data_IF_013054128459
#
_entry.id   IF_013054128459
#
_cell.length_a   1.000
_cell.length_b   1.000
_cell.length_c   1.000
_cell.angle_alpha   90.00
_cell.angle_beta   90.00
_cell.angle_gamma   90.00
#
_symmetry.space_group_name_H-M   'P 1'
#
loop_
_entity.id
_entity.type
_entity.pdbx_description
1 polymer ?
#
# COMPACT_ATOMS: atom_id res chain seq x y z
N UNK A 1 -14.13 24.00 0.27
CA UNK A 1 -13.68 23.06 0.57
C UNK A 1 -13.20 22.67 -0.93
N UNK A 2 -11.65 22.10 -1.56
CA UNK A 2 -12.18 21.81 -3.16
C UNK A 2 -11.52 19.95 -3.00
N UNK A 3 -12.11 19.18 -3.27
CA UNK A 3 -11.97 18.12 -3.18
C UNK A 3 -12.21 16.81 -4.47
N UNK A 4 -11.28 16.36 -4.65
CA UNK A 4 -10.50 15.38 -5.91
C UNK A 4 -11.37 14.19 -6.00
N UNK A 5 -11.74 13.96 -6.42
CA UNK A 5 -12.34 11.78 -6.49
C UNK A 5 -11.86 11.64 -7.32
N UNK A 6 -11.09 10.72 -7.59
CA UNK A 6 -10.29 8.81 -8.20
C UNK A 6 -11.31 7.96 -7.70
N UNK A 7 -11.55 7.31 -8.55
CA UNK A 7 -12.45 6.01 -8.94
C UNK A 7 -11.97 4.89 -9.87
N UNK A 8 -11.71 3.97 -9.04
CA UNK A 8 -11.48 2.41 -9.59
C UNK A 8 -12.37 1.99 -10.76
N UNK A 9 -13.48 2.00 -10.75
CA UNK A 9 -14.30 2.17 -12.03
C UNK A 9 -15.51 3.27 -11.78
N UNK A 10 -15.96 3.82 -12.93
CA UNK A 10 -16.75 4.82 -13.17
C UNK A 10 -18.01 4.75 -13.12
N UNK A 11 -18.41 2.96 -12.82
CA UNK A 11 -19.71 3.00 -12.40
C UNK A 11 -20.37 3.18 -10.60
N UNK A 12 -19.15 3.29 -10.12
CA UNK A 12 -19.15 3.30 -8.75
C UNK A 12 -19.47 4.76 -8.54
N UNK A 13 -19.20 5.88 -9.71
CA UNK A 13 -20.27 7.31 -9.38
C UNK A 13 -21.62 7.62 -9.84
N UNK A 14 -21.82 6.04 -10.50
CA UNK A 14 -23.33 6.01 -10.46
C UNK A 14 -24.76 5.67 -9.62
N UNK A 15 -23.58 4.68 -8.63
CA UNK A 15 -24.14 3.92 -7.30
C UNK A 15 -24.90 5.56 -6.43
N UNK A 16 -26.45 4.81 -6.09
CA UNK A 16 -27.12 5.80 -4.98
C UNK A 16 -25.97 6.51 -3.90
N UNK A 17 -25.55 5.53 -2.97
CA UNK A 17 -24.93 6.07 -2.51
C UNK A 17 -23.93 6.83 -2.18
N UNK A 18 -23.38 6.98 -3.46
CA UNK A 18 -22.07 7.68 -3.61
C UNK A 18 -22.57 9.24 -4.35
N UNK A 19 -23.65 8.75 -5.38
CA UNK A 19 -24.40 10.22 -6.16
C UNK A 19 -24.54 10.86 -4.34
N UNK A 20 -25.13 10.28 -3.57
CA UNK A 20 -25.74 11.21 -2.07
C UNK A 20 -24.63 11.44 -1.33
N UNK A 21 -23.96 10.48 -1.42
CA UNK A 21 -22.55 11.40 -1.00
C UNK A 21 -21.45 12.62 -1.47
N UNK A 22 -21.57 12.67 -2.82
CA UNK A 22 -21.43 13.60 -3.25
C UNK A 22 -22.26 14.95 -3.38
N UNK A 23 -23.31 14.84 -3.37
CA UNK A 23 -24.84 15.98 -3.12
C UNK A 23 -24.14 16.63 -1.93
N UNK A 24 -24.12 15.58 -1.31
CA UNK A 24 -23.79 16.07 0.75
C UNK A 24 -22.44 17.16 0.36
N UNK A 25 -21.38 16.27 0.27
CA UNK A 25 -20.47 17.56 -0.23
C UNK A 25 -20.26 19.21 -0.41
N UNK A 26 -21.11 18.75 -1.84
CA UNK A 26 -22.13 20.02 -2.85
C UNK A 26 -22.71 21.04 -2.04
N UNK A 27 -23.88 20.48 -1.23
CA UNK A 27 -24.26 20.74 -0.48
C UNK A 27 -23.97 21.66 1.01
N UNK A 28 -22.63 20.84 1.50
CA UNK A 28 -21.65 21.58 2.51
C UNK A 28 -20.81 22.49 2.06
N UNK A 29 -21.04 23.12 0.57
CA UNK A 29 -19.86 24.03 0.13
C UNK A 29 -18.85 23.41 -0.84
N UNK A 30 -18.63 22.19 -0.70
CA UNK A 30 -17.18 21.70 -0.81
C UNK A 30 -17.54 22.12 -3.10
N UNK A 31 -16.35 21.88 -3.70
CA UNK A 31 -16.49 22.04 -5.18
C UNK A 31 -15.72 20.63 -5.44
N UNK A 32 -16.12 19.55 -6.02
CA UNK A 32 -16.09 18.40 -6.06
C UNK A 32 -15.13 18.14 -7.74
N UNK A 33 -14.56 17.69 -8.11
CA UNK A 33 -14.18 17.39 -9.58
C UNK A 33 -13.45 16.09 -9.71
N UNK A 34 -13.18 14.94 -11.03
CA UNK A 34 -12.94 13.97 -11.08
C UNK A 34 -11.67 14.03 -11.35
N UNK A 35 -10.65 13.07 -11.25
CA UNK A 35 -9.22 13.55 -11.82
C UNK A 35 -9.05 11.36 -12.38
N UNK A 36 -8.12 11.46 -12.98
CA UNK A 36 -7.70 9.91 -13.29
C UNK A 36 -5.56 9.93 -13.69
N UNK A 37 -5.50 11.35 -13.53
CA UNK A 37 -3.93 11.43 -13.49
C UNK A 37 -3.55 12.65 -12.53
N UNK A 38 -2.14 12.38 -11.95
CA UNK A 38 -1.77 13.50 -11.17
C UNK A 38 -1.29 14.95 -11.80
N UNK A 39 -1.49 14.91 -12.97
CA UNK A 39 -1.25 16.48 -14.03
C UNK A 39 -3.46 17.39 -13.68
N UNK A 40 -4.09 16.28 -13.53
CA UNK A 40 -5.42 17.09 -13.13
C UNK A 40 -5.65 17.32 -11.82
N UNK A 41 -4.79 17.09 -10.73
CA UNK A 41 -4.75 17.42 -9.39
C UNK A 41 -4.57 18.91 -9.40
N UNK A 42 -5.57 19.81 -8.95
CA UNK A 42 -5.45 21.50 -8.75
C UNK A 42 -5.08 21.52 -7.76
N UNK A 43 -3.44 22.24 -7.65
CA UNK A 43 -3.00 23.52 -6.72
C UNK A 43 -3.62 23.66 -5.13
N UNK A 44 -5.15 24.26 -5.18
CA UNK A 44 -5.95 24.37 -4.30
C UNK A 44 -6.99 23.43 -3.89
N UNK A 45 -6.47 21.97 -4.36
CA UNK A 45 -7.29 20.62 -3.52
C UNK A 45 -6.70 20.63 -1.85
N UNK A 46 -7.99 20.32 -1.13
CA UNK A 46 -8.00 20.24 0.07
C UNK A 46 -7.97 18.29 0.26
N UNK A 47 -8.27 17.93 -0.30
CA UNK A 47 -8.31 16.38 -0.16
C UNK A 47 -8.58 15.64 -1.47
N UNK A 48 -8.18 13.99 -1.27
CA UNK A 48 -8.63 13.08 -2.49
C UNK A 48 -9.57 12.20 -2.47
N UNK A 49 -10.88 12.10 -2.56
CA UNK A 49 -11.28 10.58 -2.20
C UNK A 49 -11.28 10.00 -2.99
N UNK A 50 -10.65 8.64 -2.88
CA UNK A 50 -10.44 7.28 -3.06
C UNK A 50 -11.78 6.60 -3.21
N UNK A 51 -12.50 6.21 -3.99
CA UNK A 51 -13.26 5.38 -4.25
C UNK A 51 -13.66 3.96 -4.91
N UNK A 52 -13.51 2.95 -3.91
CA UNK A 52 -13.28 2.05 -4.53
C UNK A 52 -12.61 0.89 -3.19
N UNK A 53 -12.27 -0.33 -3.38
CA UNK A 53 -11.18 -1.12 -2.40
C UNK A 53 -9.99 -0.38 -2.27
N UNK A 54 -8.77 -1.42 -1.75
CA UNK A 54 -8.06 -1.11 -1.40
C UNK A 54 -6.75 -1.03 -2.42
N UNK A 55 -6.70 -1.58 -3.83
CA UNK A 55 -6.27 -1.49 -4.87
C UNK A 55 -6.29 -0.26 -5.36
N UNK A 56 -7.90 0.23 -5.34
CA UNK A 56 -8.05 1.94 -6.23
C UNK A 56 -7.16 2.86 -4.62
N UNK A 57 -7.16 2.91 -3.62
CA UNK A 57 -6.47 3.73 -2.51
C UNK A 57 -5.27 3.64 -2.86
N UNK A 58 -4.72 2.51 -3.52
CA UNK A 58 -2.87 2.24 -3.49
C UNK A 58 -2.66 3.05 -5.13
N UNK A 59 -3.48 3.14 -5.65
CA UNK A 59 -3.58 3.93 -7.23
C UNK A 59 -3.89 5.47 -6.86
N UNK A 60 -4.65 5.85 -5.67
CA UNK A 60 -5.05 7.06 -5.43
C UNK A 60 -3.52 7.92 -4.58
N UNK A 61 -2.96 6.76 -3.91
CA UNK A 61 -1.61 6.81 -3.17
C UNK A 61 -0.60 7.85 -3.86
N UNK A 62 -0.16 6.82 -5.26
CA UNK A 62 0.60 6.96 -6.20
C UNK A 62 0.05 8.43 -7.02
N UNK A 63 -0.92 8.69 -7.00
CA UNK A 63 -1.35 10.53 -7.81
C UNK A 63 -1.20 11.27 -6.97
N UNK A 64 -0.98 11.03 -5.44
CA UNK A 64 -0.84 12.66 -4.88
C UNK A 64 0.43 12.32 -4.04
N UNK A 65 1.34 11.17 -4.55
CA UNK A 65 3.16 11.01 -4.22
C UNK A 65 3.18 12.10 -3.35
N UNK A 66 4.67 12.58 -3.17
CA UNK A 66 4.92 13.89 -2.46
C UNK A 66 4.25 15.01 -1.67
N UNK A 67 3.10 14.99 -2.51
CA UNK A 67 2.11 16.05 -2.20
C UNK A 67 1.57 16.67 -1.20
N UNK A 68 1.42 15.86 -0.38
CA UNK A 68 1.27 15.88 1.27
C UNK A 68 -0.66 15.82 1.52
N UNK A 69 -1.01 15.86 -0.28
CA UNK A 69 -2.56 15.89 -0.24
C UNK A 69 -3.06 14.38 0.96
N UNK A 70 -4.15 15.17 2.14
CA UNK A 70 -4.71 13.54 2.62
C UNK A 70 -5.87 12.81 1.48
N UNK A 71 -5.87 11.64 2.03
CA UNK A 71 -6.46 10.54 1.16
C UNK A 71 -7.77 10.33 1.96
N UNK A 72 -8.68 10.04 1.56
CA UNK A 72 -9.73 9.50 2.21
C UNK A 72 -9.97 8.00 1.63
N UNK A 73 -10.20 6.76 1.84
CA UNK A 73 -10.91 5.22 1.19
C UNK A 73 -11.88 5.20 1.40
N UNK A 74 -13.23 5.24 0.59
CA UNK A 74 -14.42 4.82 0.51
C UNK A 74 -14.61 3.82 0.18
N UNK A 75 -15.08 2.66 0.55
CA UNK A 75 -15.17 1.72 0.36
C UNK A 75 -17.31 1.21 -0.14
N UNK A 76 -17.63 0.51 -1.23
CA UNK A 76 -18.79 0.24 -1.85
C UNK A 76 -19.51 -0.95 -1.58
N UNK A 77 -18.38 -1.91 -1.23
CA UNK A 77 -18.14 -3.30 -1.22
C UNK A 77 -17.58 -4.01 -0.09
N UNK A 78 -16.97 -4.84 -0.07
CA UNK A 78 -16.20 -5.40 1.21
C UNK A 78 -15.07 -4.67 1.69
N UNK A 79 -15.06 -4.24 2.95
CA UNK A 79 -14.40 -2.91 3.51
C UNK A 79 -12.78 -3.57 3.26
N UNK A 80 -11.91 -2.40 3.06
CA UNK A 80 -10.55 -2.87 3.22
C UNK A 80 -9.69 -2.60 4.44
N UNK A 81 -8.37 -2.59 4.43
CA UNK A 81 -7.52 -2.02 5.37
C UNK A 81 -7.28 -0.58 5.03
N UNK A 82 -7.26 0.07 3.63
CA UNK A 82 -6.60 1.06 3.48
C UNK A 82 -8.25 1.72 3.23
N UNK A 83 -9.38 1.29 2.44
CA UNK A 83 -10.45 1.83 2.19
C UNK A 83 -11.58 1.37 3.34
N UNK A 84 -11.39 1.81 4.08
CA UNK A 84 -12.77 1.49 5.44
C UNK A 84 -14.14 2.17 5.59
N UNK A 85 -14.23 3.35 5.27
CA UNK A 85 -15.06 4.38 4.91
C UNK A 85 -16.11 3.96 4.43
N UNK A 86 -17.77 4.01 4.89
CA UNK A 86 -18.98 3.92 3.77
C UNK A 86 -19.25 5.07 3.48
N UNK A 87 -19.99 5.28 2.18
CA UNK A 87 -20.17 6.79 1.62
C UNK A 87 -21.47 7.34 2.54
N UNK A 88 -21.73 6.78 3.43
CA UNK A 88 -22.76 7.31 4.28
C UNK A 88 -22.14 8.13 5.36
N UNK A 89 -21.61 7.57 5.68
CA UNK A 89 -20.56 8.09 6.80
C UNK A 89 -19.76 9.59 6.39
N UNK A 90 -19.09 9.76 5.05
CA UNK A 90 -17.90 10.42 5.37
C UNK A 90 -18.02 11.77 5.06
N UNK A 91 -19.25 11.96 4.13
CA UNK A 91 -19.75 13.33 3.55
C UNK A 91 -19.85 14.32 5.43
N UNK A 92 -20.58 14.04 5.84
CA UNK A 92 -21.05 14.50 6.77
C UNK A 92 -19.58 14.31 8.13
N UNK A 93 -18.94 13.49 8.46
CA UNK A 93 -16.99 13.07 9.20
C UNK A 93 -16.42 14.58 8.74
N UNK A 94 -16.53 14.47 7.02
CA UNK A 94 -15.16 15.76 7.11
C UNK A 94 -16.00 16.65 6.93
N UNK A 95 -17.40 16.98 6.62
CA UNK A 95 -17.67 18.44 6.95
C UNK A 95 -17.96 18.88 8.22
N UNK A 96 -17.77 17.92 9.16
CA UNK A 96 -18.00 18.21 10.43
C UNK A 96 -16.53 18.23 11.35
N UNK A 97 -15.57 18.11 10.53
CA UNK A 97 -14.44 17.61 10.93
C UNK A 97 -13.65 16.42 12.04
N UNK A 98 -14.84 15.47 12.03
CA UNK A 98 -14.87 14.30 12.73
C UNK A 98 -14.16 13.05 12.10
N UNK A 99 -12.76 13.54 11.75
CA UNK A 99 -11.69 13.07 11.44
C UNK A 99 -10.50 12.83 12.01
N UNK A 100 -9.24 12.03 11.60
CA UNK A 100 -7.94 12.13 12.17
C UNK A 100 -6.78 12.08 11.07
N UNK A 101 -5.92 12.16 10.58
CA UNK A 101 -4.96 12.38 9.64
C UNK A 101 -4.11 11.69 10.20
N UNK A 102 -3.58 10.42 9.64
CA UNK A 102 -2.42 9.34 10.05
C UNK A 102 -1.44 9.71 8.78
N UNK A 103 -0.30 9.81 9.12
CA UNK A 103 0.89 9.71 8.61
C UNK A 103 1.07 7.86 8.53
N UNK A 104 1.30 7.74 6.93
CA UNK A 104 1.50 6.23 6.59
C UNK A 104 3.28 6.55 6.03
N UNK A 105 3.91 5.60 6.62
CA UNK A 105 5.53 5.15 5.93
C UNK A 105 5.01 4.75 4.62
N UNK A 106 5.93 5.37 3.63
CA UNK A 106 6.57 4.51 2.19
C UNK A 106 6.91 3.77 1.89
N UNK A 107 7.47 2.66 1.22
CA UNK A 107 8.85 2.60 0.87
C UNK A 107 9.10 3.41 -0.56
N UNK A 108 10.58 3.50 -0.33
CA UNK A 108 11.19 3.96 -1.62
C UNK A 108 11.99 3.36 -2.50
N UNK A 109 12.19 2.96 -3.67
CA UNK A 109 13.06 2.61 -4.16
C UNK A 109 14.22 3.70 -4.50
N UNK A 110 15.70 2.93 -4.54
CA UNK A 110 16.77 3.46 -5.48
C UNK A 110 17.29 2.62 -6.44
N UNK A 111 17.25 2.71 -7.59
CA UNK A 111 18.07 1.76 -8.61
C UNK A 111 19.46 2.05 -8.40
N UNK A 112 20.33 0.98 -9.08
CA UNK A 112 21.66 1.36 -9.25
C UNK A 112 21.60 2.34 -10.46
N UNK A 113 22.56 2.93 -11.28
CA UNK A 113 23.06 4.09 -11.99
C UNK A 113 22.64 3.47 -13.67
N UNK A 114 22.89 2.02 -13.20
CA UNK A 114 22.66 1.09 -15.14
C UNK A 114 20.72 0.98 -15.01
N UNK A 115 19.66 0.93 -14.19
CA UNK A 115 18.40 0.88 -14.74
C UNK A 115 17.67 2.51 -14.08
N UNK A 116 16.82 2.70 -14.85
CA UNK A 116 16.27 3.91 -14.82
C UNK A 116 14.32 3.46 -14.45
N UNK A 117 13.74 3.07 -13.66
CA UNK A 117 12.02 2.71 -13.56
C UNK A 117 11.67 3.95 -13.56
N UNK A 118 10.27 3.90 -13.86
CA UNK A 118 9.47 4.98 -14.04
C UNK A 118 8.90 4.92 -13.16
N UNK A 119 8.96 6.50 -12.59
CA UNK A 119 8.67 6.93 -11.31
C UNK A 119 7.23 6.59 -10.51
N UNK A 120 6.21 6.31 -11.14
CA UNK A 120 5.60 5.32 -10.61
C UNK A 120 5.71 3.94 -9.71
N UNK A 121 6.89 4.05 -9.86
CA UNK A 121 7.40 1.94 -9.62
C UNK A 121 8.34 2.88 -8.12
N UNK A 122 8.82 4.03 -7.66
CA UNK A 122 9.91 4.37 -6.76
C UNK A 122 8.78 4.56 -5.56
N UNK A 123 7.64 4.37 -5.18
CA UNK A 123 7.13 4.31 -3.95
C UNK A 123 5.89 3.34 -4.18
N UNK A 124 6.05 2.44 -2.52
CA UNK A 124 5.29 1.87 -2.42
C UNK A 124 4.29 1.92 -0.73
N UNK A 125 3.24 2.07 -0.54
CA UNK A 125 2.46 1.88 0.33
C UNK A 125 2.46 1.01 1.29
N UNK A 126 2.47 -0.43 0.45
CA UNK A 126 2.37 -1.12 1.43
C UNK A 126 3.69 -2.59 0.87
N UNK A 127 3.82 -2.55 -0.01
CA UNK A 127 5.13 -3.59 -0.22
C UNK A 127 5.62 -3.20 -1.62
N UNK A 128 7.27 -3.68 -1.67
CA UNK A 128 8.23 -3.68 -3.03
C UNK A 128 7.94 -5.43 -2.69
N UNK A 129 7.88 -5.87 -3.88
CA UNK A 129 8.14 -7.38 -4.46
C UNK A 129 9.09 -7.97 -5.22
N UNK A 130 9.89 -8.92 -5.29
CA UNK A 130 11.09 -9.56 -6.34
C UNK A 130 10.06 -11.11 -6.92
N UNK A 131 9.73 -11.63 -7.76
CA UNK A 131 9.44 -12.62 -7.86
C UNK A 131 10.37 -13.55 -9.09
N UNK A 132 10.29 -14.42 -8.97
CA UNK A 132 10.68 -15.19 -10.27
C UNK A 132 9.75 -14.31 -11.93
N UNK A 133 10.43 -14.80 -12.80
CA UNK A 133 9.51 -14.67 -14.40
C UNK A 133 9.10 -16.32 -14.53
N UNK A 134 10.08 -17.04 -14.76
CA UNK A 134 9.77 -18.43 -14.93
C UNK A 134 10.01 -19.54 -14.08
N UNK A 135 10.08 -20.70 -14.35
CA UNK A 135 9.98 -21.77 -13.30
C UNK A 135 11.66 -21.96 -12.88
N UNK A 136 12.38 -20.88 -12.72
CA UNK A 136 13.98 -21.11 -12.39
C UNK A 136 13.44 -20.33 -10.79
N UNK A 137 14.41 -21.19 -9.78
CA UNK A 137 13.80 -20.52 -8.31
C UNK A 137 14.79 -19.15 -8.26
N UNK A 138 14.06 -17.65 -7.77
CA UNK A 138 15.06 -16.77 -7.66
C UNK A 138 16.08 -16.92 -6.35
N UNK A 139 17.41 -16.50 -6.57
CA UNK A 139 18.30 -16.31 -5.82
C UNK A 139 18.31 -14.83 -5.39
N UNK A 140 17.90 -14.27 -4.06
CA UNK A 140 18.26 -12.67 -3.39
C UNK A 140 19.41 -12.83 -2.33
N UNK A 141 20.38 -12.53 -2.99
CA UNK A 141 21.12 -11.54 -2.01
C UNK A 141 20.33 -10.43 -1.15
N UNK A 142 20.81 -10.17 0.04
CA UNK A 142 20.10 -9.60 0.95
C UNK A 142 21.44 -8.78 2.07
N UNK A 143 21.20 -7.58 2.18
CA UNK A 143 21.98 -6.76 3.06
C UNK A 143 21.22 -6.04 3.70
N UNK A 144 21.54 -6.15 4.99
CA UNK A 144 20.73 -4.43 5.76
C UNK A 144 21.42 -3.54 6.21
N UNK A 145 21.45 -2.30 6.15
CA UNK A 145 22.82 -1.35 6.98
C UNK A 145 24.24 -1.81 6.42
N UNK A 146 24.29 -2.58 5.69
CA UNK A 146 25.59 -3.04 4.69
C UNK A 146 25.81 -4.79 5.65
N UNK A 147 25.08 -4.94 6.32
CA UNK A 147 25.15 -6.52 7.31
C UNK A 147 24.75 -7.63 6.05
N UNK A 148 25.59 -8.56 5.10
CA UNK A 148 24.72 -9.70 4.81
C UNK A 148 24.20 -10.66 5.54
N UNK A 149 22.56 -10.69 5.00
CA UNK A 149 21.75 -11.82 5.65
C UNK A 149 22.24 -13.12 4.11
N UNK A 150 21.76 -14.18 5.24
CA UNK A 150 21.62 -15.48 3.86
C UNK A 150 21.03 -15.55 3.32
N UNK A 151 21.36 -16.06 1.92
CA UNK A 151 20.99 -15.72 0.73
C UNK A 151 19.60 -16.64 1.22
N UNK A 152 18.42 -16.01 -0.15
CA UNK A 152 17.09 -16.63 -0.06
C UNK A 152 17.24 -17.16 -1.68
N UNK A 153 17.15 -18.30 -1.15
CA UNK A 153 16.47 -19.20 -2.33
C UNK A 153 14.75 -19.85 -2.37
N UNK A 154 14.00 -18.59 -3.10
CA UNK A 154 12.83 -18.66 -3.07
C UNK A 154 11.84 -18.32 -4.52
N UNK A 155 10.60 -18.61 -4.43
CA UNK A 155 9.63 -18.01 -6.01
C UNK A 155 10.07 -16.20 -5.50
N UNK A 156 10.28 -15.54 -4.44
CA UNK A 156 10.33 -14.09 -4.16
C UNK A 156 10.86 -13.49 -3.09
N UNK A 157 10.55 -12.56 -2.54
CA UNK A 157 10.97 -11.70 -1.73
C UNK A 157 10.09 -10.53 -1.43
N UNK A 158 9.03 -10.28 -0.46
CA UNK A 158 8.86 -8.95 -0.12
C UNK A 158 9.40 -8.28 0.78
N UNK A 159 9.38 -6.88 0.53
CA UNK A 159 9.40 -5.53 2.01
C UNK A 159 8.55 -5.15 1.99
N UNK A 160 7.92 -5.27 3.03
CA UNK A 160 6.73 -4.53 3.36
C UNK A 160 6.99 -3.18 4.46
N UNK A 161 6.05 -2.28 4.48
CA UNK A 161 5.70 -1.80 5.63
C UNK A 161 4.95 -1.96 6.72
N UNK A 162 4.69 -1.49 7.51
CA UNK A 162 3.67 -1.73 8.86
C UNK A 162 2.40 -1.33 8.36
N UNK A 163 2.15 -0.79 7.32
CA UNK A 163 0.67 -0.52 6.47
C UNK A 163 0.53 -1.89 5.36
N UNK A 164 1.35 -2.69 4.96
CA UNK A 164 1.57 -3.72 4.04
C UNK A 164 1.47 -5.08 4.48
N UNK A 165 1.99 -5.24 6.08
CA UNK A 165 1.53 -5.90 6.98
C UNK A 165 0.61 -7.24 6.65
N UNK A 166 -0.54 -6.05 6.27
CA UNK A 166 -1.89 -7.19 6.35
C UNK A 166 -2.06 -7.58 4.87
N UNK A 167 -1.42 -7.33 3.91
CA UNK A 167 -1.08 -6.96 2.39
C UNK A 167 -0.39 -8.39 1.88
N UNK A 168 0.18 -8.86 1.12
CA UNK A 168 0.93 -9.56 0.71
C UNK A 168 1.54 -10.17 1.47
N UNK A 169 2.92 -9.41 2.05
CA UNK A 169 3.23 -10.00 3.45
C UNK A 169 2.42 -10.75 4.59
N UNK A 170 1.03 -10.63 5.00
CA UNK A 170 0.59 -11.52 5.61
C UNK A 170 0.11 -13.03 5.14
N UNK A 171 -0.14 -12.85 3.26
CA UNK A 171 -0.01 -14.29 2.82
C UNK A 171 0.85 -14.84 2.82
N UNK A 172 2.61 -14.30 3.09
CA UNK A 172 3.49 -15.38 2.97
C UNK A 172 3.99 -15.99 4.51
N UNK A 173 3.15 -15.45 5.23
CA UNK A 173 3.69 -15.72 6.56
C UNK A 173 4.27 -14.70 7.54
N UNK A 174 4.05 -13.64 6.56
CA UNK A 174 4.33 -12.16 7.79
C UNK A 174 3.86 -11.83 9.00
N UNK A 175 4.29 -11.53 9.95
CA UNK A 175 3.37 -10.93 11.03
C UNK A 175 2.64 -9.50 11.03
N UNK A 176 1.65 -9.83 11.76
CA UNK A 176 0.50 -8.45 11.55
C UNK A 176 1.20 -7.57 12.24
N UNK A 177 1.10 -6.31 12.07
CA UNK A 177 1.92 -4.95 12.41
C UNK A 177 1.27 -3.99 12.52
N UNK A 178 1.15 -3.20 13.97
CA UNK A 178 0.34 -2.14 14.25
C UNK A 178 0.77 -1.05 13.19
N UNK A 179 -0.26 -0.47 12.14
CA UNK A 179 0.18 0.62 10.98
C UNK A 179 0.82 1.81 11.47
N UNK A 180 0.80 2.10 13.05
CA UNK A 180 2.04 3.34 13.63
C UNK A 180 3.40 2.80 13.68
N UNK A 181 3.47 1.29 13.84
CA UNK A 181 5.00 0.98 14.02
C UNK A 181 6.24 1.02 13.23
N UNK A 182 7.29 2.23 13.58
CA UNK A 182 8.02 1.88 13.08
C UNK A 182 9.10 1.08 12.69
N UNK A 183 8.74 -0.07 11.09
CA UNK A 183 9.21 -1.07 11.03
C UNK A 183 8.84 -1.39 9.38
N UNK A 184 10.01 -2.25 9.05
CA UNK A 184 9.91 -2.93 8.06
C UNK A 184 10.22 -4.43 7.80
N UNK A 185 9.58 -4.98 7.34
CA UNK A 185 9.23 -6.36 7.36
C UNK A 185 9.83 -7.43 5.88
N UNK A 186 10.37 -8.03 6.03
CA UNK A 186 11.51 -8.74 4.74
C UNK A 186 10.88 -10.26 4.70
N UNK A 187 9.84 -10.55 4.04
CA UNK A 187 8.96 -11.88 3.59
C UNK A 187 9.69 -12.51 2.71
N UNK A 188 10.13 -14.00 2.60
CA UNK A 188 10.38 -14.70 1.78
C UNK A 188 9.38 -15.40 1.30
N UNK A 189 9.12 -15.69 -0.49
CA UNK A 189 8.05 -16.53 -0.67
C UNK A 189 8.30 -17.87 -0.95
N UNK A 190 7.84 -18.89 -0.66
CA UNK A 190 8.07 -19.83 -0.63
C UNK A 190 9.65 -20.33 -0.94
N UNK A 191 10.33 -20.34 0.34
CA UNK A 191 11.31 -20.32 0.35
C UNK A 191 11.58 -22.04 0.60
N UNK A 192 13.56 -22.32 -0.62
CA UNK A 192 13.87 -23.33 0.14
C UNK A 192 14.39 -23.26 1.16
N UNK A 193 14.72 -22.71 1.57
CA UNK A 193 15.91 -22.26 2.83
C UNK A 193 14.98 -23.09 3.95
N UNK A 194 14.09 -23.99 4.38
CA UNK A 194 13.40 -24.13 5.47
C UNK A 194 13.52 -23.69 6.94
N UNK A 195 14.35 -23.05 7.43
CA UNK A 195 14.80 -22.27 8.87
C UNK A 195 14.66 -20.94 8.47
N UNK A 196 14.25 -20.34 6.96
CA UNK A 196 14.41 -18.78 7.20
C UNK A 196 13.12 -18.65 7.30
N UNK A 197 12.65 -17.23 8.40
CA UNK A 197 11.37 -16.66 8.88
C UNK A 197 11.54 -15.21 8.28
N UNK A 198 10.14 -14.85 8.36
CA UNK A 198 9.76 -13.17 8.13
C UNK A 198 11.02 -12.43 8.86
N UNK A 199 11.41 -11.53 8.76
CA UNK A 199 12.38 -10.59 9.38
C UNK A 199 11.73 -9.15 9.83
N UNK A 200 11.63 -8.43 11.06
CA UNK A 200 11.16 -7.43 11.27
C UNK A 200 12.49 -6.69 11.51
N UNK A 201 12.57 -5.32 10.80
CA UNK A 201 13.98 -4.07 10.83
C UNK A 201 13.29 -2.88 11.28
N UNK A 202 14.03 -1.99 11.87
CA UNK A 202 13.67 -0.91 12.19
C UNK A 202 13.13 -0.03 10.91
N UNK A 203 12.52 0.43 10.48
CA UNK A 203 11.68 1.56 9.48
C UNK A 203 13.45 2.80 8.99
N UNK A 204 13.93 2.84 9.73
CA UNK A 204 15.40 3.46 9.41
C UNK A 204 16.15 2.84 8.60
N UNK A 205 15.93 1.54 8.63
CA UNK A 205 16.80 0.33 7.72
C UNK A 205 17.11 0.51 6.41
N UNK A 206 18.43 0.46 5.89
CA UNK A 206 18.66 0.57 4.33
C UNK A 206 18.80 -1.20 3.81
N UNK A 207 17.52 -1.88 3.18
CA UNK A 207 17.64 -2.94 2.18
C UNK A 207 18.30 -2.92 0.80
N UNK A 208 19.25 -3.79 0.89
CA UNK A 208 19.87 -3.78 -0.77
C UNK A 208 19.45 -5.23 -0.71
N UNK A 209 19.18 -5.26 -2.16
CA UNK A 209 18.70 -6.69 -3.10
C UNK A 209 19.65 -6.83 -3.64
N UNK A 210 20.15 -7.88 -4.85
CA UNK A 210 20.58 -8.09 -5.66
C UNK A 210 19.98 -9.59 -6.56
N UNK A 211 19.48 -9.40 -7.30
CA UNK A 211 18.39 -10.46 -7.68
C UNK A 211 19.71 -11.33 -8.73
N UNK A 212 19.58 -13.18 -8.84
CA UNK A 212 20.08 -13.73 -9.60
C UNK A 212 19.01 -14.82 -9.85
N UNK A 213 18.97 -14.89 -11.65
CA UNK A 213 18.19 -15.73 -12.24
C UNK A 213 18.55 -16.33 -13.12
N UNK A 214 18.10 -17.89 -13.61
CA UNK A 214 18.69 -18.58 -14.79
C UNK A 214 17.88 -18.33 -15.79
N UNK A 215 16.47 -18.06 -15.34
CA UNK A 215 15.87 -17.51 -16.55
C UNK A 215 16.39 -15.67 -16.82
N UNK A 216 17.33 -15.59 -16.86
CA UNK A 216 17.74 -14.34 -16.82
C UNK A 216 17.24 -12.57 -16.97
N UNK A 217 15.73 -13.29 -16.19
CA UNK A 217 15.04 -11.85 -15.57
C UNK A 217 14.02 -12.43 -14.43
N UNK A 218 13.95 -11.50 -13.79
CA UNK A 218 12.83 -11.63 -12.51
C UNK A 218 11.71 -9.88 -12.69
N UNK A 219 10.57 -10.52 -12.19
CA UNK A 219 9.49 -9.36 -12.18
C UNK A 219 9.53 -9.00 -10.62
N UNK A 220 9.59 -7.49 -10.41
CA UNK A 220 9.80 -6.27 -9.47
C UNK A 220 8.45 -5.90 -9.73
N UNK A 221 7.61 -5.31 -8.17
CA UNK A 221 6.57 -5.61 -8.24
C UNK A 221 6.44 -3.90 -7.02
N UNK A 222 5.75 -2.74 -7.25
CA UNK A 222 5.86 -2.23 -6.15
C UNK A 222 4.19 -1.80 -6.33
N UNK A 223 3.80 -2.39 -4.81
CA UNK A 223 2.25 -2.21 -4.68
C UNK A 223 1.58 -2.97 -5.77
N UNK A 224 0.66 -2.38 -6.93
CA UNK A 224 -0.24 -3.02 -7.37
C UNK A 224 0.55 -2.98 -9.26
N UNK A 225 1.29 -2.38 -8.97
CA UNK A 225 1.91 -1.85 -10.68
C UNK A 225 3.31 -2.95 -10.40
N UNK A 226 3.55 -3.56 -12.10
CA UNK A 226 4.73 -4.65 -11.88
C UNK A 226 5.87 -4.56 -13.68
N UNK A 227 6.69 -5.21 -13.14
CA UNK A 227 7.70 -4.69 -14.36
C UNK A 227 8.38 -5.84 -14.29
N UNK A 228 9.05 -6.81 -15.43
CA UNK A 228 10.22 -7.48 -15.50
C UNK A 228 11.45 -6.55 -15.87
N UNK A 229 12.26 -7.20 -15.03
CA UNK A 229 13.47 -6.76 -14.40
C UNK A 229 14.61 -7.82 -15.24
N UNK A 230 16.13 -7.45 -15.84
CA UNK A 230 17.07 -8.11 -15.83
C UNK A 230 18.00 -8.86 -14.75
N UNK A 231 17.91 -10.10 -14.69
CA UNK A 231 18.71 -10.44 -13.50
C UNK A 231 19.96 -9.72 -13.78
N UNK A 232 20.42 -9.83 -12.13
CA UNK A 232 21.78 -8.79 -11.89
C UNK A 232 21.65 -7.64 -11.68
N UNK A 233 20.56 -7.37 -11.72
CA UNK A 233 19.94 -5.70 -10.82
C UNK A 233 20.28 -5.63 -9.78
N UNK A 234 20.32 -4.59 -9.30
CA UNK A 234 20.89 -4.14 -7.97
C UNK A 234 19.26 -3.21 -7.29
N UNK A 235 19.33 -3.40 -6.39
CA UNK A 235 18.27 -2.35 -5.79
C UNK A 235 18.06 -1.89 -4.26
N UNK A 236 18.57 -0.80 -4.06
CA UNK A 236 18.12 -0.45 -2.46
C UNK A 236 16.78 -0.10 -2.05
N UNK A 237 16.27 -0.62 -1.45
CA UNK A 237 14.89 -0.01 -0.22
C UNK A 237 15.03 0.62 0.76
N UNK A 238 14.35 1.91 1.14
CA UNK A 238 14.18 2.46 1.98
C UNK A 238 13.15 2.83 2.65
N UNK A 239 12.52 3.47 3.57
CA UNK A 239 11.38 4.77 3.75
C UNK A 239 11.58 5.89 2.88
N UNK A 240 10.64 6.15 2.63
CA UNK A 240 10.67 7.59 2.13
C UNK A 240 10.82 8.85 2.81
N UNK A 241 11.07 10.10 2.56
CA UNK A 241 11.52 10.95 3.73
C UNK A 241 10.22 11.84 3.67
N UNK A 242 8.97 11.43 2.93
CA UNK A 242 7.66 12.16 3.17
C UNK A 242 6.68 10.60 3.27
N UNK A 243 5.55 11.14 3.82
CA UNK A 243 4.59 10.11 4.31
C UNK A 243 3.22 10.15 3.80
N UNK A 244 2.43 9.30 3.25
CA UNK A 244 1.19 9.35 2.90
C UNK A 244 0.06 9.78 4.24
N UNK A 245 -0.70 10.85 3.34
CA UNK A 245 -1.87 11.34 4.91
C UNK A 245 -2.55 10.66 4.39
N UNK A 246 -3.12 9.67 5.06
CA UNK A 246 -4.84 8.91 5.10
C UNK A 246 -5.71 9.69 6.58
N UNK A 247 -6.74 9.96 5.56
CA UNK A 247 -8.03 10.09 6.71
C UNK A 247 -8.22 9.15 7.25
N UNK A 248 -8.52 9.04 8.57
CA UNK A 248 -9.28 8.28 9.22
C UNK A 248 -10.92 8.83 9.99
N UNK A 249 -11.64 8.29 10.16
CA UNK A 249 -12.71 9.05 11.07
C UNK A 249 -13.01 8.06 12.23
N UNK A 250 -13.08 9.13 12.80
CA UNK A 250 -12.95 8.39 14.67
C UNK A 250 -13.73 7.49 15.06
N UNK A 251 -14.45 7.13 14.30
CA UNK A 251 -15.27 5.48 14.55
C UNK A 251 -14.13 4.11 14.05
N UNK A 252 -13.54 4.33 13.20
CA UNK A 252 -13.16 3.04 12.87
C UNK A 252 -11.66 3.35 13.83
N UNK A 253 -10.75 1.70 13.55
CA UNK A 253 -9.91 1.27 14.26
C UNK A 253 -9.03 -0.04 13.67
N UNK A 254 -7.81 0.50 13.38
CA UNK A 254 -6.97 -1.44 13.30
C UNK A 254 -7.95 -2.60 13.71
N UNK A 255 -7.84 -2.56 15.05
CA UNK A 255 -8.39 -3.80 15.66
C UNK A 255 -9.57 -4.36 15.41
N UNK A 256 -9.96 -3.42 15.57
CA UNK A 256 -11.63 -3.59 15.11
C UNK A 256 -11.35 -4.52 13.44
N UNK A 257 -10.78 -3.77 12.73
CA UNK A 257 -10.95 -4.23 11.49
C UNK A 257 -10.04 -5.56 11.10
N UNK A 258 -8.85 -5.51 11.59
CA UNK A 258 -8.55 -7.40 12.08
C UNK A 258 -9.60 -8.46 12.65
N UNK A 259 -10.32 -7.76 13.44
CA UNK A 259 -11.34 -8.94 13.74
C UNK A 259 -12.67 -9.09 12.65
N UNK A 260 -13.31 -8.08 12.13
CA UNK A 260 -13.56 -8.17 11.00
C UNK A 260 -13.66 -8.45 9.87
N UNK A 261 -12.31 -8.58 9.32
CA UNK A 261 -12.16 -8.83 8.14
C UNK A 261 -11.14 -10.06 8.10
N UNK A 262 -10.43 -10.33 9.47
CA UNK A 262 -9.64 -11.64 9.45
C UNK A 262 -10.32 -12.89 10.40
N UNK A 263 -11.77 -12.62 10.78
CA UNK A 263 -12.52 -13.33 11.42
C UNK A 263 -11.43 -13.66 13.01
N UNK A 264 -10.48 -12.61 13.25
CA UNK A 264 -8.82 -12.57 13.92
C UNK A 264 -9.33 -13.65 15.65
N UNK A 265 -9.36 -14.30 16.08
CA UNK A 265 -9.84 -15.18 17.04
C UNK A 265 -11.15 -15.41 17.07
N UNK A 266 -11.44 -15.77 16.34
CA UNK A 266 -12.83 -16.38 15.78
C UNK A 266 -12.90 -17.82 15.64
N UNK A 267 -13.53 -18.65 16.39
CA UNK A 267 -13.73 -19.72 16.61
C UNK A 267 -15.22 -20.08 16.28
N UNK A 268 -15.49 -20.83 14.90
CA UNK A 268 -16.20 -21.53 14.33
C UNK A 268 -17.27 -21.98 15.94
N UNK A 269 -16.38 -23.06 16.13
CA UNK A 269 -17.16 -24.09 17.27
C UNK A 269 -17.84 -23.02 18.64
N UNK A 270 -17.85 -21.93 18.66
CA UNK A 270 -18.31 -21.19 19.51
C UNK A 270 -19.34 -19.97 18.85
N UNK A 271 -19.93 -20.07 17.97
CA UNK A 271 -20.53 -19.15 17.37
C UNK A 271 -21.63 -19.88 17.90
N UNK A 272 -22.90 -18.75 18.59
CA UNK A 272 -23.89 -19.45 18.99
C UNK A 272 -25.11 -18.43 18.18
#
# INVERSE_FOLDING_TARGET
MNIAVYVGNSEFLRQERTVAMLEAFSRGGAEIYEIRSSEELKENTDMLLSIGGDGTFLSAAALVADSGLPVVGVNLGRLGFLSENRPDDVAQAILSKDYTVENRSLLQLSSSEYFSLPEEYHHALNEMTVHRSGPAMLEVEVSVDGIRLPTYWADGLVISTSSGSTAYSLSVGGPIVLPESRVLIISPISPHNLNVRPLVVPDSAQICLKMHSRDGEFVFSSDNRSVTMPAGTEMSISVAQFSLRRVRLNRSNFINALTQKLFWGEDVRNVK
#
